data_IF_244283265127
#
_entry.id   IF_244283265127
#
_cell.length_a   1.000
_cell.length_b   1.000
_cell.length_c   1.000
_cell.angle_alpha   90.00
_cell.angle_beta   90.00
_cell.angle_gamma   90.00
#
_symmetry.space_group_name_H-M   'P 1'
#
loop_
_entity.id
_entity.type
_entity.pdbx_description
1 polymer ?
#
# COMPACT_ATOMS: atom_id res chain seq x y z
N UNK A 1 33.45 34.73 24.51
CA UNK A 1 32.19 33.55 24.38
C UNK A 1 32.53 32.88 25.54
N UNK A 2 31.77 32.31 26.12
CA UNK A 2 32.34 31.09 27.17
C UNK A 2 32.13 29.40 26.54
N UNK A 3 32.71 28.46 26.42
CA UNK A 3 32.64 27.57 25.65
C UNK A 3 31.52 26.28 26.00
N UNK A 4 30.72 26.89 27.13
CA UNK A 4 29.60 26.33 27.62
C UNK A 4 28.48 27.00 26.78
N UNK A 5 28.60 27.83 25.97
CA UNK A 5 27.69 28.48 24.95
C UNK A 5 27.27 28.50 23.43
N UNK A 6 29.03 28.02 23.30
CA UNK A 6 29.32 27.43 21.98
C UNK A 6 29.07 26.04 22.24
N UNK A 7 28.99 24.92 22.99
CA UNK A 7 28.53 23.74 22.69
C UNK A 7 27.19 23.81 23.02
N UNK A 8 26.38 24.32 23.49
CA UNK A 8 24.66 24.59 23.26
C UNK A 8 24.29 24.98 22.16
N UNK A 9 24.93 25.64 21.56
CA UNK A 9 24.68 26.36 20.25
C UNK A 9 24.92 24.97 19.16
N UNK A 10 25.80 24.35 19.12
CA UNK A 10 26.70 23.11 18.30
C UNK A 10 25.71 22.32 18.34
N UNK A 11 25.10 21.77 19.53
CA UNK A 11 24.00 20.67 20.13
C UNK A 11 22.86 21.11 19.52
N UNK A 12 22.22 22.46 19.33
CA UNK A 12 20.76 22.59 18.61
C UNK A 12 21.26 22.42 17.01
N UNK A 13 22.17 22.77 16.54
CA UNK A 13 22.20 22.58 15.07
C UNK A 13 22.46 21.51 14.29
N UNK A 14 22.75 20.20 15.58
CA UNK A 14 23.37 19.32 15.11
C UNK A 14 21.53 18.22 15.15
N UNK A 15 21.07 18.64 16.08
CA UNK A 15 19.72 17.95 16.41
C UNK A 15 19.09 18.57 15.23
N UNK A 16 18.94 19.67 14.93
CA UNK A 16 18.30 20.74 13.64
C UNK A 16 18.82 19.80 12.37
N UNK A 17 19.88 19.66 12.07
CA UNK A 17 20.14 19.17 11.04
C UNK A 17 20.10 17.24 10.90
N UNK A 18 19.67 16.64 12.24
CA UNK A 18 19.66 15.20 11.84
C UNK A 18 17.72 15.36 11.81
N UNK A 19 17.09 16.50 12.16
CA UNK A 19 15.64 16.20 12.28
C UNK A 19 15.28 16.84 10.76
N UNK A 20 16.00 17.50 10.01
CA UNK A 20 15.73 17.81 8.56
C UNK A 20 15.81 16.84 7.83
N UNK A 21 16.80 15.94 8.30
CA UNK A 21 17.38 14.96 7.32
C UNK A 21 16.72 13.27 7.16
N UNK A 22 16.04 13.35 8.77
CA UNK A 22 14.66 12.42 8.65
C UNK A 22 13.84 12.81 8.30
N UNK A 23 13.39 13.84 8.04
CA UNK A 23 12.08 14.01 6.80
C UNK A 23 12.85 13.66 5.04
N UNK A 24 13.59 13.70 5.03
CA UNK A 24 13.69 14.10 3.34
C UNK A 24 13.97 12.81 3.37
N UNK A 25 14.05 11.33 4.15
CA UNK A 25 14.64 10.13 4.05
C UNK A 25 12.84 9.40 3.43
N UNK A 26 11.58 9.60 3.12
CA UNK A 26 10.79 9.06 2.18
C UNK A 26 11.47 8.91 1.10
N UNK A 27 11.97 7.99 0.98
CA UNK A 27 12.49 8.08 -0.95
C UNK A 27 11.04 6.64 -1.37
N UNK A 28 10.57 7.47 -1.98
CA UNK A 28 9.21 6.62 -3.02
C UNK A 28 10.08 5.18 -3.31
N UNK A 29 9.65 4.03 -2.62
CA UNK A 29 9.97 2.80 -3.59
C UNK A 29 9.65 2.72 -4.55
N UNK A 30 10.35 3.17 -5.98
CA UNK A 30 10.10 2.54 -7.14
C UNK A 30 9.24 1.18 -7.41
N UNK A 31 8.02 1.07 -8.12
CA UNK A 31 7.57 -0.07 -8.42
C UNK A 31 6.13 -0.20 -7.73
N UNK A 32 5.59 0.94 -7.56
CA UNK A 32 4.08 1.20 -6.85
C UNK A 32 3.66 1.53 -7.82
N UNK A 33 2.81 0.65 -8.86
CA UNK A 33 1.53 1.34 -9.76
C UNK A 33 0.42 1.82 -8.60
N UNK A 34 0.77 2.79 -7.79
CA UNK A 34 -0.18 3.02 -6.80
C UNK A 34 -0.78 4.79 -6.88
N UNK A 35 -1.71 4.67 -7.30
CA UNK A 35 -2.76 5.55 -7.10
C UNK A 35 -3.22 5.88 -5.76
N UNK A 36 -2.06 6.65 -4.93
CA UNK A 36 -2.50 7.12 -3.36
C UNK A 36 -3.59 7.74 -2.62
N UNK A 37 -4.47 7.80 -3.58
CA UNK A 37 -5.57 8.26 -3.52
C UNK A 37 -6.71 7.93 -2.19
N UNK A 38 -6.20 8.19 -0.90
CA UNK A 38 -6.67 7.16 0.29
C UNK A 38 -5.83 6.08 0.66
N UNK A 39 -5.95 6.03 1.96
CA UNK A 39 -5.37 5.12 2.76
C UNK A 39 -4.80 3.36 2.26
N UNK A 40 -5.29 3.21 1.18
CA UNK A 40 -5.26 1.99 0.28
C UNK A 40 -4.57 1.82 -0.80
N UNK A 41 -3.34 1.15 -0.97
CA UNK A 41 -2.50 1.12 -1.83
C UNK A 41 -2.57 -0.51 -1.89
N UNK A 42 -2.15 -0.86 -3.55
CA UNK A 42 -2.26 -2.40 -3.65
C UNK A 42 -0.83 -2.27 -4.56
N UNK A 43 0.23 -3.65 -4.04
CA UNK A 43 1.24 -4.38 -4.50
C UNK A 43 0.98 -5.34 -5.30
N UNK A 44 1.95 -6.06 -6.12
CA UNK A 44 1.79 -7.14 -6.70
C UNK A 44 3.28 -8.01 -6.74
N UNK A 45 2.88 -9.37 -6.64
CA UNK A 45 4.27 -10.41 -6.82
C UNK A 45 3.31 -11.40 -7.29
N UNK A 46 4.66 -12.08 -8.45
CA UNK A 46 5.79 -11.35 -9.02
C UNK A 46 4.87 -9.76 -9.75
N UNK A 47 6.26 -8.77 -9.98
CA UNK A 47 6.07 -7.72 -10.65
C UNK A 47 6.88 -7.67 -11.82
N UNK A 48 7.01 -7.67 -13.12
CA UNK A 48 5.21 -7.36 -13.26
C UNK A 48 4.53 -8.72 -13.64
N UNK A 49 3.52 -8.70 -13.77
CA UNK A 49 2.29 -9.75 -13.56
C UNK A 49 3.15 -10.92 -14.57
N UNK A 50 2.72 -12.22 -13.97
CA UNK A 50 2.68 -13.09 -15.20
C UNK A 50 1.66 -14.04 -15.06
N UNK A 51 1.46 -14.85 -15.87
CA UNK A 51 -0.04 -15.86 -16.04
C UNK A 51 0.19 -17.36 -14.99
N UNK A 52 -0.92 -17.20 -14.51
CA UNK A 52 -0.73 -18.18 -12.70
C UNK A 52 -1.13 -17.33 -11.71
N UNK A 53 -0.53 -18.04 -10.46
CA UNK A 53 -0.75 -17.68 -9.64
C UNK A 53 -0.03 -16.00 -8.80
N UNK A 54 -1.15 -14.93 -8.73
CA UNK A 54 -0.56 -14.29 -8.43
C UNK A 54 -0.73 -13.74 -6.52
N UNK A 55 0.16 -12.94 -5.94
CA UNK A 55 -0.48 -12.27 -4.79
C UNK A 55 -0.39 -10.77 -5.07
N UNK A 56 -1.53 -10.65 -4.36
CA UNK A 56 -2.26 -8.91 -3.96
C UNK A 56 -1.29 -8.17 -2.79
N UNK A 57 -1.22 -7.78 -1.97
CA UNK A 57 -0.58 -7.02 -0.83
C UNK A 57 -1.27 -5.92 -1.50
N UNK A 58 -2.40 -5.69 -0.21
CA UNK A 58 -3.06 -4.49 -0.03
C UNK A 58 -2.76 -3.45 1.57
N UNK A 59 -2.23 -2.44 1.48
CA UNK A 59 -1.59 -1.78 2.78
C UNK A 59 -2.67 -0.86 3.15
N UNK A 60 -3.69 -0.71 4.32
CA UNK A 60 -4.09 -0.01 4.50
C UNK A 60 -4.08 0.92 5.65
N UNK A 61 -4.17 2.19 5.44
CA UNK A 61 -4.17 3.22 6.21
C UNK A 61 -4.99 4.00 6.72
N UNK A 62 -5.30 4.70 8.06
CA UNK A 62 -6.35 5.67 8.43
C UNK A 62 -5.95 6.78 7.42
N UNK A 63 -6.50 7.55 7.97
CA UNK A 63 -6.93 9.46 8.06
C UNK A 63 -5.64 9.94 8.41
N UNK A 64 -5.16 9.52 9.62
CA UNK A 64 -3.69 9.86 9.97
C UNK A 64 -2.69 9.17 9.47
N UNK A 65 -2.67 8.36 8.70
CA UNK A 65 -1.54 7.63 7.94
C UNK A 65 -0.86 6.38 8.96
N UNK A 66 -1.71 6.10 9.90
CA UNK A 66 -1.62 5.02 10.62
C UNK A 66 -1.71 3.83 10.20
N UNK A 67 -0.99 2.76 10.54
CA UNK A 67 -1.49 1.20 9.46
C UNK A 67 -2.98 0.76 10.42
N UNK A 68 -4.12 0.30 9.58
CA UNK A 68 -4.89 -0.31 10.30
C UNK A 68 -5.47 -1.93 10.05
N UNK A 69 -4.86 -2.67 11.07
CA UNK A 69 -4.79 -4.20 11.27
C UNK A 69 -5.94 -5.15 11.59
N UNK A 70 -6.75 -4.12 11.96
CA UNK A 70 -8.13 -5.36 12.27
C UNK A 70 -9.27 -4.90 11.54
N UNK A 71 -9.45 -4.22 9.95
CA UNK A 71 -10.07 -4.39 8.99
C UNK A 71 -10.16 -5.25 8.25
N UNK A 72 -11.75 -5.12 8.24
CA UNK A 72 -12.04 -6.57 6.81
C UNK A 72 -12.12 -6.28 5.58
N UNK A 73 -10.54 -6.82 4.90
CA UNK A 73 -9.89 -6.83 3.28
C UNK A 73 -10.93 -7.62 2.43
N UNK A 74 -11.90 -6.89 1.43
CA UNK A 74 -12.36 -8.29 0.33
C UNK A 74 -11.86 -7.78 -0.70
N UNK A 75 -11.30 -8.49 -2.02
CA UNK A 75 -11.36 -8.42 -3.28
C UNK A 75 -12.17 -8.71 -4.37
N UNK A 76 -12.28 -7.97 -5.44
CA UNK A 76 -12.94 -8.51 -6.06
C UNK A 76 -12.25 -8.70 -7.97
N UNK A 77 -11.84 -9.95 -8.67
CA UNK A 77 -10.49 -9.70 -9.56
C UNK A 77 -11.25 -9.90 -11.03
N UNK A 78 -11.04 -9.09 -11.94
CA UNK A 78 -12.22 -8.91 -13.14
C UNK A 78 -11.38 -8.66 -14.26
N UNK A 79 -11.22 -9.65 -15.00
CA UNK A 79 -10.69 -9.26 -16.66
C UNK A 79 -11.85 -8.21 -17.30
N UNK A 80 -10.94 -6.86 -17.89
CA UNK A 80 -11.83 -5.62 -18.07
C UNK A 80 -11.96 -6.44 -19.63
N UNK A 81 -10.64 -7.09 -20.26
CA UNK A 81 -11.42 -6.97 -21.73
C UNK A 81 -12.18 -7.89 -22.42
N UNK A 82 -12.48 -8.71 -21.55
CA UNK A 82 -13.32 -10.29 -20.81
C UNK A 82 -14.36 -10.53 -20.03
N UNK A 83 -15.51 -10.74 -20.21
CA UNK A 83 -16.44 -11.22 -19.17
C UNK A 83 -16.25 -12.70 -18.92
N UNK A 84 -14.75 -12.88 -17.91
CA UNK A 84 -15.01 -14.37 -17.77
C UNK A 84 -15.23 -14.65 -16.38
N UNK A 85 -15.87 -13.74 -15.54
CA UNK A 85 -16.69 -13.85 -14.42
C UNK A 85 -15.43 -13.33 -13.85
N UNK A 86 -15.95 -13.09 -12.00
CA UNK A 86 -15.23 -12.64 -11.04
C UNK A 86 -14.96 -13.21 -9.94
N UNK A 87 -13.17 -13.20 -10.25
CA UNK A 87 -12.85 -14.14 -8.44
C UNK A 87 -13.06 -12.77 -7.38
N UNK A 88 -13.18 -13.72 -6.21
CA UNK A 88 -13.71 -13.21 -5.06
C UNK A 88 -12.72 -13.90 -3.77
N UNK A 89 -12.72 -13.08 -3.10
CA UNK A 89 -12.34 -13.67 -2.02
C UNK A 89 -11.54 -12.40 -0.66
N UNK A 90 -11.21 -13.12 0.02
CA UNK A 90 -10.61 -12.37 1.52
C UNK A 90 -9.36 -12.12 1.02
N UNK A 91 -8.90 -10.70 2.21
CA UNK A 91 -7.39 -10.66 2.31
C UNK A 91 -7.28 -10.82 3.77
N UNK A 92 -5.88 -11.70 3.99
CA UNK A 92 -5.61 -12.27 5.05
C UNK A 92 -4.64 -11.19 5.56
N UNK A 93 -4.68 -10.31 7.08
CA UNK A 93 -3.80 -9.67 7.51
C UNK A 93 -2.36 -10.15 7.92
N UNK A 94 -1.42 -9.47 7.99
CA UNK A 94 -0.33 -9.67 7.65
C UNK A 94 0.73 -8.88 8.89
N UNK A 95 -0.28 -8.08 9.58
CA UNK A 95 0.24 -7.02 10.29
C UNK A 95 0.97 -5.82 9.98
N UNK A 96 0.83 -4.90 10.39
CA UNK A 96 1.28 -3.36 10.36
C UNK A 96 0.17 -2.86 9.32
N UNK A 97 -0.90 -3.43 8.88
CA UNK A 97 -1.99 -2.73 8.08
C UNK A 97 -1.90 -3.36 6.38
N UNK A 98 -1.02 -4.36 6.80
CA UNK A 98 -1.05 -5.06 5.42
C UNK A 98 -1.76 -6.56 4.89
N UNK A 99 -2.18 -6.39 4.30
CA UNK A 99 -2.89 -7.45 3.99
C UNK A 99 -2.77 -8.22 2.61
N UNK A 100 -2.64 -9.63 2.73
CA UNK A 100 -2.59 -10.24 1.52
C UNK A 100 -3.04 -11.26 1.09
N UNK A 101 -3.27 -11.44 -0.50
CA UNK A 101 -4.40 -11.97 -1.37
C UNK A 101 -3.96 -13.03 -2.19
N UNK A 102 -4.60 -13.62 -2.95
CA UNK A 102 -3.66 -14.29 -3.86
C UNK A 102 -5.53 -14.70 -5.17
N UNK A 103 -4.57 -14.43 -6.26
CA UNK A 103 -5.62 -14.46 -7.71
C UNK A 103 -5.18 -14.78 -8.56
N UNK A 104 -5.82 -15.62 -9.76
CA UNK A 104 -4.80 -16.52 -10.15
C UNK A 104 -5.58 -15.43 -11.77
N UNK A 105 -4.11 -15.20 -12.59
CA UNK A 105 -4.24 -14.55 -13.61
C UNK A 105 -4.21 -15.57 -14.79
N UNK A 106 -5.31 -15.87 -15.45
CA UNK A 106 -5.92 -17.24 -16.61
C UNK A 106 -5.09 -16.43 -17.74
N UNK A 107 -5.26 -15.05 -18.14
CA UNK A 107 -5.30 -14.86 -19.61
C UNK A 107 -4.22 -13.33 -19.21
N UNK A 108 -3.56 -12.89 -20.59
CA UNK A 108 -2.22 -11.66 -20.55
C UNK A 108 -3.43 -10.66 -20.86
N UNK A 109 -2.95 -9.82 -19.94
CA UNK A 109 -4.46 -8.04 -20.38
C UNK A 109 -4.40 -7.52 -19.03
N UNK A 110 -5.37 -6.30 -19.23
CA UNK A 110 -5.75 -5.76 -17.98
C UNK A 110 -6.56 -6.91 -17.08
N UNK A 111 -6.61 -6.37 -16.00
CA UNK A 111 -7.27 -6.71 -14.57
C UNK A 111 -7.84 -5.56 -13.99
N UNK A 112 -9.24 -5.60 -13.74
CA UNK A 112 -9.72 -4.83 -12.57
C UNK A 112 -9.51 -5.51 -11.14
N UNK A 113 -8.68 -4.66 -10.04
CA UNK A 113 -8.80 -5.19 -9.13
C UNK A 113 -9.55 -4.48 -7.91
N UNK A 114 -10.55 -4.72 -7.57
CA UNK A 114 -11.50 -3.84 -6.71
C UNK A 114 -11.43 -4.42 -5.11
N UNK A 115 -10.97 -3.42 -4.28
CA UNK A 115 -10.59 -4.01 -3.03
C UNK A 115 -11.95 -2.96 -2.31
N UNK A 116 -12.55 -4.10 -1.44
CA UNK A 116 -13.53 -3.23 -0.24
C UNK A 116 -12.94 -3.30 0.80
N UNK A 117 -12.64 -2.30 1.69
CA UNK A 117 -11.92 -2.22 3.52
C UNK A 117 -13.06 -1.48 4.27
N UNK A 118 -13.50 -2.53 5.11
CA UNK A 118 -14.76 -2.53 6.13
C UNK A 118 -13.60 -1.87 7.35
N UNK A 119 -13.86 -0.61 7.56
CA UNK A 119 -12.78 -0.05 8.82
C UNK A 119 -13.07 -1.02 10.36
N UNK A 120 -12.56 -0.66 11.21
CA UNK A 120 -12.81 -1.16 12.96
C UNK A 120 -14.07 -0.16 13.14
N UNK A 121 -14.31 0.80 12.70
CA UNK A 121 -15.22 2.42 13.15
C UNK A 121 -16.52 1.94 12.60
N UNK A 122 -16.70 1.05 11.11
CA UNK A 122 -18.09 0.95 10.68
C UNK A 122 -18.03 1.39 9.00
N UNK A 123 -17.10 2.09 9.08
CA UNK A 123 -17.05 2.90 7.61
C UNK A 123 -16.68 1.46 6.32
N UNK A 124 -16.68 1.85 5.42
CA UNK A 124 -16.34 0.99 3.92
C UNK A 124 -15.73 1.83 3.58
N UNK A 125 -14.32 1.75 2.47
CA UNK A 125 -13.69 1.92 1.60
C UNK A 125 -13.74 1.32 0.62
N UNK A 126 -13.67 1.62 -1.22
CA UNK A 126 -13.99 1.04 -1.91
C UNK A 126 -12.98 1.64 -2.68
N UNK A 127 -11.43 0.79 -3.45
CA UNK A 127 -10.92 1.38 -4.47
C UNK A 127 -10.72 0.26 -5.25
N UNK A 128 -10.53 0.30 -6.59
CA UNK A 128 -10.63 0.00 -7.97
C UNK A 128 -8.73 0.49 -8.60
N UNK A 129 -8.11 -0.70 -8.37
CA UNK A 129 -6.46 -1.11 -9.32
C UNK A 129 -6.84 -1.07 -10.95
N UNK A 130 -6.07 -1.26 -11.99
CA UNK A 130 -6.03 -1.66 -12.77
C UNK A 130 -4.41 -2.36 -12.51
N UNK A 131 -4.35 -3.59 -12.91
CA UNK A 131 -3.03 -4.74 -12.74
C UNK A 131 -3.17 -4.74 -14.67
N UNK A 132 -1.90 -4.79 -15.01
CA UNK A 132 -1.74 -5.68 -16.58
C UNK A 132 -0.88 -6.71 -16.69
N UNK A 133 -0.89 -7.96 -17.30
CA UNK A 133 -0.44 -8.99 -17.40
C UNK A 133 0.34 -8.99 -18.94
N UNK A 134 1.24 -8.29 -18.97
CA UNK A 134 2.39 -8.31 -20.19
C UNK A 134 2.38 -9.85 -21.09
#
# INVERSE_FOLDING_TARGET
>A
MNNKTLLALLAVLVVAVAYLGWKSMSIPTPGTSADSNGGITLSTSPNPLRLGQATFMIDVKDKSGKPVDNATVSFDLNMTAMNMGTQQGNATSQGNGRYSAIGNMSMRGPWRVRTTVKMPDGSTENKDFTVNVP
#
